data_IF_019752533552
#
_entry.id   IF_019752533552
#
_cell.length_a   1.000
_cell.length_b   1.000
_cell.length_c   1.000
_cell.angle_alpha   90.00
_cell.angle_beta   90.00
_cell.angle_gamma   90.00
#
_symmetry.space_group_name_H-M   'P 1'
#
loop_
_entity.id
_entity.type
_entity.pdbx_description
1 polymer ?
#
# COMPACT_ATOMS: atom_id res chain seq x y z
N UNK A 1 19.46 31.48 9.76
CA UNK A 1 18.85 30.72 11.23
C UNK A 1 17.98 29.52 11.21
N UNK A 2 19.29 28.65 12.24
CA UNK A 2 18.80 27.29 12.71
C UNK A 2 17.20 27.09 13.18
N UNK A 3 16.67 26.79 12.33
CA UNK A 3 14.82 25.75 12.39
C UNK A 3 15.23 25.08 13.38
N UNK A 4 15.54 25.86 15.10
CA UNK A 4 15.09 24.94 15.83
C UNK A 4 14.31 24.02 16.63
N UNK A 5 13.09 23.46 15.88
CA UNK A 5 12.12 22.60 15.92
C UNK A 5 12.39 21.60 17.51
N UNK A 6 12.41 22.20 18.92
CA UNK A 6 12.24 22.13 19.62
C UNK A 6 12.26 20.35 19.70
N UNK A 7 13.18 19.46 19.48
CA UNK A 7 13.54 18.05 20.09
C UNK A 7 12.30 17.50 21.37
N UNK A 8 11.32 17.18 21.59
CA UNK A 8 10.95 17.06 22.94
C UNK A 8 10.88 15.21 22.99
N UNK A 9 11.35 15.03 24.02
CA UNK A 9 11.76 13.65 24.80
C UNK A 9 11.18 13.73 26.41
N UNK A 10 10.53 12.64 26.37
CA UNK A 10 10.32 11.90 27.85
C UNK A 10 11.13 12.06 28.95
N UNK A 11 12.55 11.72 28.76
CA UNK A 11 13.73 11.37 29.64
C UNK A 11 14.77 12.46 29.62
N UNK A 12 15.74 13.16 30.67
CA UNK A 12 16.70 14.05 30.40
C UNK A 12 17.48 13.70 29.10
N UNK A 13 18.09 14.29 28.66
CA UNK A 13 18.93 14.13 27.19
C UNK A 13 20.65 14.25 28.08
N UNK A 14 20.97 14.67 29.01
CA UNK A 14 21.77 14.10 29.95
C UNK A 14 23.02 15.02 29.13
N UNK A 15 24.44 14.61 29.50
CA UNK A 15 25.74 15.45 29.53
C UNK A 15 26.10 14.83 27.99
N UNK A 16 26.90 15.58 26.90
CA UNK A 16 27.69 15.23 26.06
C UNK A 16 28.46 14.02 26.38
N UNK A 17 28.50 13.13 25.41
CA UNK A 17 29.69 11.66 26.17
C UNK A 17 30.98 11.72 26.08
N UNK A 18 31.41 11.74 27.57
CA UNK A 18 32.73 12.29 27.04
C UNK A 18 33.44 11.31 26.29
N UNK A 19 35.00 12.30 26.33
CA UNK A 19 36.06 11.74 25.48
C UNK A 19 36.23 10.68 25.12
N UNK A 20 36.04 9.52 26.50
CA UNK A 20 36.32 8.33 26.58
C UNK A 20 35.39 6.98 25.73
N UNK A 21 33.93 7.63 25.90
CA UNK A 21 32.85 6.85 24.71
C UNK A 21 33.05 7.52 23.44
N UNK A 22 33.09 8.91 23.18
CA UNK A 22 32.25 9.49 22.38
C UNK A 22 33.70 9.15 21.28
N UNK A 23 34.61 8.45 21.34
CA UNK A 23 35.62 7.42 20.19
C UNK A 23 34.93 6.67 19.86
N UNK A 24 33.86 5.90 20.31
CA UNK A 24 32.97 5.30 19.75
C UNK A 24 31.63 5.30 18.72
N UNK A 25 31.38 7.07 18.59
CA UNK A 25 30.13 7.26 17.90
C UNK A 25 31.02 8.40 16.66
N UNK A 26 30.10 8.39 15.76
CA UNK A 26 30.30 9.39 14.74
C UNK A 26 29.19 10.29 14.74
N UNK A 27 30.05 11.57 15.36
CA UNK A 27 28.82 12.90 15.30
C UNK A 27 28.59 12.68 16.96
N UNK A 28 27.89 13.57 17.65
CA UNK A 28 27.67 14.32 18.76
C UNK A 28 26.18 13.40 19.39
N UNK A 29 26.90 12.59 20.65
CA UNK A 29 25.58 11.79 21.14
C UNK A 29 25.48 11.92 22.88
N UNK A 30 24.53 11.91 23.86
CA UNK A 30 24.63 12.63 25.15
C UNK A 30 24.19 11.29 25.79
N UNK A 31 24.22 11.31 27.19
CA UNK A 31 24.02 10.24 27.96
C UNK A 31 23.61 10.45 29.26
N UNK A 32 21.98 10.01 29.92
CA UNK A 32 21.59 10.37 30.96
C UNK A 32 21.60 9.10 31.44
N UNK A 33 22.20 8.80 32.95
CA UNK A 33 22.00 7.71 33.69
C UNK A 33 20.97 8.51 34.89
N UNK A 34 19.58 7.29 34.47
CA UNK A 34 18.28 7.40 35.08
C UNK A 34 18.07 5.80 36.23
N UNK A 35 19.01 5.41 36.20
CA UNK A 35 19.52 4.44 37.70
C UNK A 35 20.22 4.76 37.90
N UNK A 36 20.34 5.16 39.67
CA UNK A 36 21.71 5.73 40.64
C UNK A 36 21.53 4.57 41.56
N UNK A 37 20.50 3.69 41.87
CA UNK A 37 20.67 2.60 43.05
C UNK A 37 21.22 1.13 42.55
N UNK A 38 22.67 1.10 42.80
CA UNK A 38 23.34 0.00 42.57
C UNK A 38 23.16 -1.52 43.23
N UNK A 39 21.91 -1.80 43.82
CA UNK A 39 21.47 -2.79 44.61
C UNK A 39 20.07 -2.86 43.67
N UNK A 40 19.45 -2.03 42.84
CA UNK A 40 18.48 -2.77 41.69
C UNK A 40 19.22 -3.66 40.81
N UNK A 41 20.64 -3.57 40.47
CA UNK A 41 21.69 -4.37 39.33
C UNK A 41 20.65 -4.02 38.04
N UNK A 42 20.35 -2.97 37.53
CA UNK A 42 19.61 -2.78 36.54
C UNK A 42 19.77 -1.60 35.97
N UNK A 43 21.11 -1.09 35.49
CA UNK A 43 21.46 0.11 34.87
C UNK A 43 20.61 0.33 33.24
N UNK A 44 20.32 1.58 33.52
CA UNK A 44 19.35 2.01 32.86
C UNK A 44 19.79 3.70 32.11
N UNK A 45 20.18 3.58 31.12
CA UNK A 45 20.73 5.04 30.15
C UNK A 45 19.32 5.65 29.14
N UNK A 46 19.14 6.88 29.43
CA UNK A 46 18.36 7.51 28.03
C UNK A 46 20.06 8.05 27.25
N UNK A 47 19.69 7.35 25.85
CA UNK A 47 20.69 7.66 25.15
C UNK A 47 20.35 8.85 24.04
N UNK A 48 20.78 10.15 23.72
CA UNK A 48 20.56 10.67 22.78
C UNK A 48 21.68 11.03 21.59
N UNK A 49 20.89 10.91 20.02
CA UNK A 49 22.03 10.81 19.30
C UNK A 49 21.81 12.49 18.25
N UNK A 50 22.27 13.36 17.95
CA UNK A 50 21.88 14.36 16.72
C UNK A 50 21.69 14.00 15.62
N UNK A 51 20.50 14.31 14.75
CA UNK A 51 21.23 13.97 13.33
C UNK A 51 22.48 13.45 13.03
N UNK A 52 21.94 12.11 12.19
CA UNK A 52 23.07 11.38 11.35
C UNK A 52 23.84 10.92 12.13
N UNK A 53 23.91 11.28 13.54
CA UNK A 53 25.04 10.60 14.80
C UNK A 53 24.71 8.88 15.08
N UNK A 54 25.46 8.02 15.09
CA UNK A 54 25.70 6.98 15.26
C UNK A 54 26.78 5.82 15.95
N UNK A 55 26.85 5.20 16.14
CA UNK A 55 28.00 4.41 17.21
C UNK A 55 28.40 3.47 16.05
N UNK A 56 29.63 2.86 16.64
CA UNK A 56 30.41 1.75 15.74
C UNK A 56 30.15 0.60 15.95
N UNK A 57 30.20 -0.38 14.92
CA UNK A 57 29.80 -1.73 15.26
C UNK A 57 30.51 -2.09 16.60
N UNK A 58 29.55 -2.98 17.33
CA UNK A 58 29.83 -3.24 18.85
C UNK A 58 29.17 -4.87 19.12
N UNK A 59 29.32 -5.38 20.29
CA UNK A 59 28.48 -6.52 20.78
C UNK A 59 28.67 -6.10 22.38
N UNK A 60 27.54 -7.10 23.08
CA UNK A 60 27.37 -7.16 24.53
C UNK A 60 27.75 -8.09 25.10
N UNK A 61 28.25 -8.87 25.95
CA UNK A 61 28.06 -10.06 26.32
C UNK A 61 27.12 -10.56 27.05
N UNK A 62 26.29 -9.82 27.83
CA UNK A 62 25.09 -10.07 28.26
C UNK A 62 23.74 -9.73 27.79
N UNK A 63 23.85 -9.36 26.75
CA UNK A 63 22.93 -8.48 25.95
C UNK A 63 22.54 -7.19 26.12
N UNK A 64 21.68 -6.18 25.49
CA UNK A 64 21.29 -4.93 25.66
C UNK A 64 19.48 -5.06 25.20
N UNK A 65 18.85 -4.61 26.09
CA UNK A 65 17.53 -4.28 25.27
C UNK A 65 17.25 -2.15 25.05
N UNK A 66 17.27 -2.10 23.79
CA UNK A 66 16.87 -0.75 23.46
C UNK A 66 15.24 -0.48 23.50
N UNK A 67 14.55 0.46 23.95
CA UNK A 67 13.17 1.36 24.48
C UNK A 67 13.11 2.48 23.74
N UNK A 68 12.99 2.71 22.57
CA UNK A 68 12.57 3.99 21.39
C UNK A 68 11.57 4.76 22.35
N UNK A 69 12.14 6.23 22.72
CA UNK A 69 11.36 7.30 23.22
C UNK A 69 11.38 8.47 22.57
N UNK A 70 11.88 8.72 21.75
CA UNK A 70 11.49 9.85 20.54
C UNK A 70 12.59 10.12 19.49
N UNK A 71 12.25 10.59 18.53
CA UNK A 71 12.46 10.75 17.14
C UNK A 71 12.47 9.77 16.06
N UNK A 72 13.53 9.53 15.31
CA UNK A 72 13.87 8.52 14.88
C UNK A 72 15.15 8.13 14.16
N UNK A 73 15.49 6.39 14.11
CA UNK A 73 16.51 5.97 14.47
C UNK A 73 16.92 4.86 13.86
N UNK A 74 17.67 4.41 13.53
CA UNK A 74 18.14 2.93 12.94
C UNK A 74 19.07 1.90 13.57
N UNK A 75 18.66 0.86 13.91
CA UNK A 75 19.12 -0.69 14.23
C UNK A 75 19.88 -1.15 12.93
N UNK A 76 21.18 -2.20 13.26
CA UNK A 76 21.48 -3.04 12.02
C UNK A 76 22.40 -4.30 12.63
N UNK A 77 22.03 -5.65 12.68
CA UNK A 77 22.83 -6.51 13.10
C UNK A 77 23.74 -6.60 12.28
N UNK A 78 24.81 -7.04 12.16
CA UNK A 78 26.08 -7.38 11.24
C UNK A 78 25.43 -8.71 10.17
N UNK A 79 25.52 -8.23 8.83
CA UNK A 79 25.11 -9.22 7.75
C UNK A 79 23.26 -8.83 7.94
N UNK A 80 22.91 -8.49 8.24
CA UNK A 80 21.14 -8.08 8.06
C UNK A 80 21.03 -6.76 7.81
N UNK A 81 20.09 -6.73 7.00
CA UNK A 81 18.97 -5.41 6.56
C UNK A 81 18.93 -4.32 8.24
N UNK A 82 19.07 -3.24 7.85
CA UNK A 82 19.20 -1.80 8.69
C UNK A 82 17.72 -1.91 9.11
N UNK A 83 17.20 -1.83 10.38
CA UNK A 83 15.52 -1.80 10.64
C UNK A 83 15.61 -0.37 11.28
N UNK A 84 14.41 0.52 10.85
CA UNK A 84 13.88 1.98 11.19
C UNK A 84 13.10 1.68 12.63
N UNK A 85 13.54 2.83 13.61
CA UNK A 85 13.32 2.62 14.89
C UNK A 85 12.01 4.01 14.65
N UNK A 86 10.92 3.73 16.02
CA UNK A 86 10.34 4.93 15.83
C UNK A 86 9.99 4.64 17.32
N UNK A 87 9.55 5.50 17.94
CA UNK A 87 8.91 6.00 19.44
C UNK A 87 8.26 4.62 20.00
N UNK A 88 8.13 3.82 20.53
CA UNK A 88 7.17 2.90 21.23
C UNK A 88 8.14 1.10 20.74
N UNK A 89 9.00 1.49 19.93
CA UNK A 89 9.74 0.30 19.43
C UNK A 89 10.34 -0.34 20.18
N UNK A 90 10.59 -1.62 20.46
CA UNK A 90 11.28 -2.44 21.04
C UNK A 90 12.37 -3.18 20.40
N UNK A 91 14.03 -3.41 21.00
CA UNK A 91 14.74 -3.75 20.37
C UNK A 91 15.99 -4.68 21.29
N UNK A 92 15.45 -6.09 21.04
CA UNK A 92 16.12 -7.06 22.53
C UNK A 92 17.34 -7.35 21.12
N UNK A 93 18.20 -7.17 21.82
CA UNK A 93 19.54 -7.51 21.42
C UNK A 93 20.39 -9.01 21.84
N UNK A 94 20.19 -9.88 21.42
CA UNK A 94 21.09 -11.23 21.89
C UNK A 94 21.94 -11.11 22.64
N UNK A 95 23.27 -11.96 23.43
CA UNK A 95 24.39 -11.43 23.94
C UNK A 95 24.93 -12.26 22.88
N UNK A 96 26.16 -11.42 22.55
CA UNK A 96 26.88 -11.36 20.95
C UNK A 96 26.82 -11.31 19.73
N UNK A 97 25.42 -10.50 19.97
CA UNK A 97 25.29 -9.85 18.67
C UNK A 97 26.04 -8.69 18.44
N UNK A 98 26.81 -8.53 16.93
CA UNK A 98 27.36 -7.75 16.39
C UNK A 98 26.34 -6.52 15.56
N UNK A 99 26.24 -5.61 15.98
CA UNK A 99 25.48 -3.80 15.77
C UNK A 99 25.39 -2.88 15.70
N UNK A 100 24.76 -1.94 15.31
CA UNK A 100 25.22 -0.55 15.52
C UNK A 100 23.72 -0.15 15.44
N UNK A 101 23.38 0.88 16.26
CA UNK A 101 22.77 2.04 16.39
C UNK A 101 22.59 3.60 16.35
N UNK A 102 21.54 4.33 15.69
CA UNK A 102 21.80 5.54 15.75
C UNK A 102 20.78 6.47 15.11
N UNK A 103 21.03 7.68 14.95
CA UNK A 103 19.59 8.95 14.52
C UNK A 103 19.75 8.52 13.34
N UNK A 104 18.40 8.83 12.43
CA UNK A 104 18.25 9.25 11.25
C UNK A 104 19.01 10.78 10.70
N UNK A 105 19.05 10.80 9.03
CA UNK A 105 20.27 11.80 9.03
C UNK A 105 19.77 12.91 9.24
N UNK A 106 18.06 13.22 9.06
CA UNK A 106 17.27 14.15 9.31
C UNK A 106 16.63 14.57 10.63
N UNK A 107 16.61 13.79 11.54
CA UNK A 107 15.88 13.36 13.12
C UNK A 107 16.70 13.35 14.09
N UNK A 108 16.27 13.91 15.18
CA UNK A 108 16.66 13.48 16.74
C UNK A 108 16.78 11.86 17.00
N UNK A 109 17.08 11.40 17.68
CA UNK A 109 16.90 10.16 17.79
C UNK A 109 17.05 9.60 19.37
N UNK A 110 16.30 9.51 20.19
CA UNK A 110 16.22 9.06 21.57
C UNK A 110 15.72 7.43 22.11
N UNK A 111 16.57 6.85 22.86
CA UNK A 111 16.19 5.72 24.00
C UNK A 111 16.47 5.06 24.88
N UNK A 112 15.81 4.66 25.54
CA UNK A 112 16.75 3.81 26.91
C UNK A 112 17.37 2.74 26.66
N UNK A 113 18.77 2.63 26.79
CA UNK A 113 19.32 1.38 27.11
C UNK A 113 19.22 0.70 28.31
N UNK A 114 19.16 -0.49 28.63
CA UNK A 114 18.86 -1.23 29.55
C UNK A 114 19.97 -2.28 29.18
N UNK A 115 21.03 -2.76 30.37
CA UNK A 115 22.00 -3.41 30.56
C UNK A 115 21.47 -4.62 31.14
N UNK A 116 21.42 -5.85 30.11
CA UNK A 116 20.94 -6.67 30.36
C UNK A 116 22.27 -8.02 31.38
N UNK A 117 21.76 -8.62 32.12
CA UNK A 117 22.91 -9.02 33.21
C UNK A 117 24.26 -8.15 33.17
N UNK A 118 23.96 -7.12 33.80
CA UNK A 118 25.29 -6.28 34.19
C UNK A 118 26.45 -6.82 35.11
N UNK A 119 26.19 -7.50 35.66
CA UNK A 119 27.22 -8.22 36.81
C UNK A 119 28.63 -8.88 35.51
N UNK A 120 28.12 -9.28 34.61
CA UNK A 120 29.25 -10.10 33.67
C UNK A 120 28.99 -9.60 32.21
N UNK A 121 28.18 -8.33 31.80
CA UNK A 121 28.18 -7.35 30.80
C UNK A 121 29.29 -6.81 30.15
N UNK A 122 29.77 -6.66 29.54
CA UNK A 122 30.92 -6.31 28.54
C UNK A 122 30.69 -6.12 27.37
N UNK A 123 31.01 -4.87 26.84
CA UNK A 123 30.81 -4.25 25.62
C UNK A 123 31.98 -4.55 25.01
N UNK A 124 32.09 -5.36 23.17
CA UNK A 124 33.29 -5.01 23.03
C UNK A 124 33.14 -4.11 21.54
N UNK A 125 33.85 -2.86 21.36
CA UNK A 125 33.79 -1.67 20.33
C UNK A 125 34.61 -2.48 19.06
N UNK A 126 34.01 -2.32 17.87
CA UNK A 126 34.63 -2.88 16.66
C UNK A 126 34.84 -1.56 15.76
N UNK A 127 34.74 -1.74 14.14
CA UNK A 127 35.25 -0.56 13.30
C UNK A 127 33.52 0.64 13.78
N UNK A 128 34.15 2.08 12.93
CA UNK A 128 33.01 2.48 13.07
C UNK A 128 32.42 2.26 11.37
N UNK A 129 31.01 2.44 11.43
CA UNK A 129 29.78 2.66 10.36
C UNK A 129 30.40 3.34 9.93
N UNK A 130 30.82 3.58 8.46
CA UNK A 130 31.47 4.84 7.77
C UNK A 130 30.19 5.11 6.60
N UNK A 131 30.55 5.98 6.06
CA UNK A 131 29.25 6.91 5.82
C UNK A 131 28.75 6.07 4.58
N UNK A 132 29.29 5.45 3.57
CA UNK A 132 28.69 4.94 2.91
C UNK A 132 28.01 3.79 3.43
N UNK A 133 28.02 3.24 4.36
CA UNK A 133 27.18 2.33 4.81
C UNK A 133 25.87 3.03 5.85
N UNK A 134 26.57 3.29 6.16
CA UNK A 134 25.36 4.30 6.72
C UNK A 134 24.28 4.91 5.67
N UNK A 135 24.42 5.64 4.52
CA UNK A 135 23.95 6.25 3.72
C UNK A 135 23.21 4.99 3.17
N UNK A 136 24.02 3.85 2.89
CA UNK A 136 22.87 2.86 2.20
C UNK A 136 22.35 2.56 3.31
N UNK A 137 22.22 1.94 4.76
CA UNK A 137 21.53 1.74 5.83
C UNK A 137 20.04 2.33 6.08
N UNK A 138 20.52 3.60 5.96
CA UNK A 138 19.52 4.52 5.94
C UNK A 138 18.71 5.39 4.64
N UNK A 139 19.34 5.30 3.69
CA UNK A 139 19.06 5.36 2.32
C UNK A 139 17.20 4.89 2.71
N UNK A 140 16.49 6.00 1.84
CA UNK A 140 14.78 5.76 1.86
C UNK A 140 14.67 4.87 1.22
N UNK A 141 14.45 3.49 1.60
CA UNK A 141 14.27 2.27 0.43
C UNK A 141 12.70 2.51 0.24
N UNK A 142 12.76 2.48 -0.94
CA UNK A 142 11.06 2.57 -1.61
C UNK A 142 10.40 1.50 -0.72
N UNK A 143 9.47 2.33 0.33
CA UNK A 143 8.81 1.63 1.16
C UNK A 143 7.75 0.54 0.78
N UNK A 144 9.13 -0.60 1.34
CA UNK A 144 8.57 -2.35 1.66
C UNK A 144 8.25 -2.28 2.67
N UNK A 145 6.96 -1.36 2.97
CA UNK A 145 6.09 -2.27 3.63
C UNK A 145 5.81 -3.04 3.12
N UNK A 146 6.71 -4.75 2.61
CA UNK A 146 5.96 -5.80 2.77
C UNK A 146 4.96 -6.25 4.29
N UNK A 147 3.78 -5.64 4.36
CA UNK A 147 2.77 -6.38 4.70
C UNK A 147 2.78 -7.70 4.07
N UNK A 148 3.10 -8.93 4.11
CA UNK A 148 3.51 -9.95 3.05
C UNK A 148 2.18 -10.74 2.30
N UNK A 149 1.25 -9.67 2.54
CA UNK A 149 -0.12 -9.97 1.92
C UNK A 149 -0.91 -9.02 1.27
N UNK A 150 -0.69 -7.55 2.42
CA UNK A 150 -1.10 -5.77 1.57
C UNK A 150 -1.07 -5.19 0.59
N UNK A 151 -2.09 -4.72 0.33
CA UNK A 151 -1.88 -3.59 -0.90
C UNK A 151 -0.73 -2.80 -0.17
N UNK A 152 -0.08 -1.39 -1.07
CA UNK A 152 0.64 -0.20 -0.51
C UNK A 152 0.04 0.77 -0.37
N UNK A 153 0.23 1.15 0.92
CA UNK A 153 -0.32 2.28 1.93
C UNK A 153 -0.31 3.68 0.72
N UNK A 154 -1.33 4.11 0.52
CA UNK A 154 -1.82 4.97 -0.59
C UNK A 154 -0.86 5.79 -0.47
N UNK A 155 -0.83 6.41 0.65
CA UNK A 155 0.40 7.63 1.52
C UNK A 155 1.50 7.37 1.60
N UNK A 156 2.27 6.39 1.19
CA UNK A 156 3.60 6.22 1.32
C UNK A 156 4.60 7.16 0.51
N UNK A 157 4.41 7.64 -0.05
CA UNK A 157 5.63 9.06 -1.00
C UNK A 157 5.13 9.96 0.03
N UNK A 158 4.42 10.11 1.24
CA UNK A 158 4.56 11.26 2.02
C UNK A 158 4.86 10.95 2.94
N UNK A 159 5.15 9.62 3.86
CA UNK A 159 5.56 9.29 4.54
C UNK A 159 7.19 10.15 5.49
N UNK A 160 7.80 11.36 4.69
CA UNK A 160 8.94 11.57 4.93
C UNK A 160 7.80 13.29 5.35
N UNK A 161 7.08 13.29 5.10
CA UNK A 161 6.69 15.43 5.03
C UNK A 161 5.63 15.09 5.86
N UNK A 162 4.74 13.86 5.60
CA UNK A 162 3.82 13.73 6.48
C UNK A 162 2.84 12.27 7.47
N UNK A 163 4.62 12.41 8.66
CA UNK A 163 4.46 10.92 8.86
C UNK A 163 2.80 10.25 9.42
N UNK A 164 2.17 11.06 10.22
CA UNK A 164 1.21 10.82 11.10
C UNK A 164 0.05 10.71 9.66
N UNK A 165 0.12 11.07 9.10
CA UNK A 165 -0.67 10.82 7.92
C UNK A 165 -0.90 9.67 6.93
N UNK A 166 0.59 9.38 6.75
CA UNK A 166 0.82 8.20 6.23
C UNK A 166 0.70 7.39 7.66
N UNK A 167 0.53 7.31 8.66
CA UNK A 167 0.68 5.60 9.31
C UNK A 167 -1.14 5.93 9.39
N UNK A 168 -2.01 6.53 9.37
CA UNK A 168 -3.09 6.53 9.81
C UNK A 168 -3.74 6.01 8.30
N UNK A 169 -2.86 6.44 6.93
CA UNK A 169 -3.49 5.59 5.98
C UNK A 169 -3.09 4.14 5.80
N UNK A 170 -2.02 3.84 6.00
CA UNK A 170 -1.56 2.78 6.20
C UNK A 170 -2.44 1.85 7.32
N UNK A 171 -2.46 2.39 8.17
CA UNK A 171 -3.76 1.67 9.54
C UNK A 171 -4.85 1.07 9.03
N UNK A 172 -5.00 2.33 8.01
CA UNK A 172 -6.72 2.10 7.51
C UNK A 172 -6.85 1.05 6.13
N UNK A 173 -6.20 1.45 5.08
CA UNK A 173 -5.70 1.43 4.19
C UNK A 173 -5.19 0.06 3.99
N UNK A 174 -4.51 -0.64 4.87
CA UNK A 174 -3.67 -1.53 4.43
C UNK A 174 -3.81 -2.75 5.93
N UNK A 175 -4.19 -1.95 6.69
CA UNK A 175 -5.18 -3.09 7.85
C UNK A 175 -6.44 -3.07 8.06
N UNK A 176 -6.80 -2.38 8.42
CA UNK A 176 -8.24 -2.21 8.95
C UNK A 176 -9.13 -3.07 7.73
N UNK A 177 -9.18 -2.26 6.45
CA UNK A 177 -10.28 -2.66 5.80
C UNK A 177 -9.51 -4.46 4.80
N UNK A 178 -8.42 -4.38 4.93
CA UNK A 178 -8.41 -5.89 4.38
C UNK A 178 -8.69 -6.94 5.41
N UNK A 179 -9.00 -6.40 6.85
CA UNK A 179 -9.36 -7.66 7.46
C UNK A 179 -10.81 -8.06 7.36
N UNK A 180 -11.64 -7.56 6.66
CA UNK A 180 -12.66 -7.56 6.23
C UNK A 180 -13.30 -8.38 4.55
N UNK A 181 -14.17 -9.35 4.94
CA UNK A 181 -14.02 -10.19 3.72
C UNK A 181 -13.09 -11.02 3.42
N UNK A 182 -13.47 -11.90 2.51
CA UNK A 182 -12.67 -13.05 1.66
C UNK A 182 -11.85 -13.03 0.48
N UNK A 183 -11.80 -11.68 0.13
CA UNK A 183 -11.04 -11.31 -1.50
C UNK A 183 -9.71 -11.68 -1.06
N UNK A 184 -8.96 -12.43 -2.07
CA UNK A 184 -7.53 -12.63 -2.11
C UNK A 184 -7.21 -11.53 -2.72
N UNK A 185 -5.56 -11.67 -2.51
CA UNK A 185 -4.65 -10.66 -2.94
C UNK A 185 -4.84 -10.05 -4.50
N UNK A 186 -4.71 -10.82 -4.94
CA UNK A 186 -4.55 -10.92 -6.96
C UNK A 186 -6.13 -9.93 -7.09
N UNK A 187 -7.46 -10.27 -6.06
CA UNK A 187 -8.84 -9.63 -6.53
C UNK A 187 -8.79 -7.85 -5.69
N UNK A 188 -7.95 -8.29 -4.72
CA UNK A 188 -7.57 -7.19 -3.96
C UNK A 188 -7.06 -5.82 -4.40
N UNK A 189 -6.21 -6.12 -5.79
CA UNK A 189 -4.95 -5.27 -6.51
C UNK A 189 -5.70 -4.45 -7.53
N UNK A 190 -6.71 -6.22 -8.34
CA UNK A 190 -7.44 -6.06 -9.60
C UNK A 190 -8.62 -4.41 -9.15
N UNK A 191 -9.24 -4.70 -8.66
CA UNK A 191 -10.51 -3.51 -7.79
C UNK A 191 -9.63 -2.38 -7.81
N UNK A 192 -8.81 -2.46 -6.61
CA UNK A 192 -8.06 -0.88 -6.43
C UNK A 192 -7.62 -0.22 -7.99
N UNK A 193 -6.80 -1.22 -8.31
CA UNK A 193 -6.48 -0.65 -9.68
C UNK A 193 -7.29 -0.40 -10.38
N UNK A 194 -8.31 -1.12 -10.75
CA UNK A 194 -9.35 -0.21 -11.65
C UNK A 194 -10.15 0.81 -11.10
N UNK A 195 -10.67 0.74 -9.78
CA UNK A 195 -10.59 2.17 -8.86
C UNK A 195 -10.03 3.33 -9.26
N UNK A 196 -8.39 3.35 -8.72
CA UNK A 196 -7.78 4.34 -9.03
C UNK A 196 -7.51 4.60 -10.55
N UNK A 197 -8.12 4.17 -11.10
CA UNK A 197 -7.73 4.31 -12.85
C UNK A 197 -9.13 5.72 -12.83
N UNK A 198 -10.26 4.81 -12.22
CA UNK A 198 -11.99 5.50 -12.26
C UNK A 198 -11.37 6.88 -11.55
N UNK A 199 -10.21 7.15 -10.62
CA UNK A 199 -10.38 8.31 -10.00
C UNK A 199 -9.30 8.99 -10.40
N UNK A 200 -8.56 9.28 -12.00
CA UNK A 200 -7.43 10.03 -12.12
C UNK A 200 -6.20 10.12 -11.27
N UNK A 201 -5.86 9.19 -10.31
CA UNK A 201 -5.05 9.38 -9.47
C UNK A 201 -3.65 9.09 -10.15
N UNK A 202 -2.65 9.91 -10.52
CA UNK A 202 -1.36 8.95 -11.03
C UNK A 202 -0.39 8.95 -10.02
N UNK A 203 -0.53 9.49 -9.37
CA UNK A 203 0.59 9.40 -7.94
C UNK A 203 0.13 8.07 -7.41
N UNK A 204 -0.85 7.05 -7.06
CA UNK A 204 -1.67 5.76 -6.89
C UNK A 204 -1.45 5.04 -7.65
N UNK A 205 -1.28 5.29 -9.31
CA UNK A 205 -1.42 4.38 -10.23
C UNK A 205 0.06 3.38 -10.41
N UNK A 206 0.82 3.97 -9.95
CA UNK A 206 2.53 3.38 -10.30
C UNK A 206 2.81 2.52 -9.43
N UNK A 207 2.58 3.28 -8.05
CA UNK A 207 2.61 2.17 -7.14
C UNK A 207 1.86 0.82 -7.12
N UNK A 208 0.60 0.63 -7.64
CA UNK A 208 -0.20 -0.42 -7.28
C UNK A 208 0.20 -1.12 -8.61
N UNK A 209 0.48 -0.96 -9.66
CA UNK A 209 1.18 -1.43 -10.94
C UNK A 209 2.03 -2.43 -10.00
N UNK A 210 3.13 -1.82 -9.51
CA UNK A 210 4.47 -2.39 -8.71
C UNK A 210 3.76 -3.62 -8.06
N UNK A 211 3.24 -3.28 -7.21
CA UNK A 211 2.40 -4.09 -6.07
C UNK A 211 1.42 -5.30 -7.23
N UNK A 212 1.34 -4.94 -8.08
CA UNK A 212 0.01 -6.03 -8.57
C UNK A 212 1.37 -7.15 -9.67
N UNK A 213 2.51 -6.16 -9.93
CA UNK A 213 3.56 -7.22 -10.55
C UNK A 213 4.28 -8.02 -10.08
N UNK A 214 4.53 -7.22 -8.61
CA UNK A 214 4.94 -7.83 -7.63
C UNK A 214 4.71 -9.21 -6.78
N UNK A 215 3.52 -8.56 -6.82
CA UNK A 215 2.51 -9.80 -6.50
C UNK A 215 2.50 -11.57 -7.60
N UNK A 216 2.76 -11.40 -8.59
CA UNK A 216 2.73 -12.18 -9.54
C UNK A 216 1.76 -12.20 -10.50
N UNK A 217 0.70 -11.31 -10.56
CA UNK A 217 -0.23 -10.56 -11.49
C UNK A 217 0.27 -10.80 -12.97
N UNK A 218 -0.03 -11.15 -13.99
CA UNK A 218 0.21 -11.44 -15.52
C UNK A 218 0.37 -10.21 -15.96
N UNK A 219 1.43 -9.13 -16.99
CA UNK A 219 1.00 -8.55 -17.44
C UNK A 219 -0.54 -8.02 -18.39
N UNK A 220 -0.38 -9.19 -18.94
CA UNK A 220 -1.75 -9.25 -19.52
C UNK A 220 -3.14 -8.65 -18.66
N UNK A 221 -3.20 -9.57 -17.69
CA UNK A 221 -4.38 -9.29 -16.96
C UNK A 221 -4.76 -8.34 -16.04
N UNK A 222 -3.08 -7.38 -15.66
CA UNK A 222 -3.02 -5.59 -15.69
C UNK A 222 -3.36 -4.55 -16.75
N UNK A 223 -3.33 -5.06 -17.71
CA UNK A 223 -3.47 -4.90 -19.12
C UNK A 223 -5.37 -4.54 -19.36
N UNK A 224 -6.34 -5.90 -19.11
CA UNK A 224 -7.06 -6.16 -18.89
C UNK A 224 -8.04 -5.59 -18.34
N UNK A 225 -7.74 -5.54 -17.08
CA UNK A 225 -8.04 -4.85 -15.86
C UNK A 225 -7.92 -2.88 -16.75
N UNK A 226 -7.06 -2.61 -16.58
CA UNK A 226 -7.10 -0.68 -16.90
C UNK A 226 -7.77 -0.91 -18.37
N UNK A 227 -7.81 -1.82 -19.92
CA UNK A 227 -8.93 -1.80 -20.73
C UNK A 227 -10.08 -2.05 -20.37
N UNK A 228 -10.83 -2.78 -19.25
CA UNK A 228 -12.13 -2.66 -18.81
C UNK A 228 -12.57 -1.55 -18.05
N UNK A 229 -11.66 -0.68 -17.79
CA UNK A 229 -12.24 0.64 -16.94
C UNK A 229 -12.63 1.79 -17.93
N UNK A 230 -12.52 0.99 -19.18
CA UNK A 230 -12.22 2.27 -20.40
C UNK A 230 -13.81 3.04 -21.27
N UNK A 231 -14.71 1.86 -21.28
CA UNK A 231 -16.19 1.64 -21.62
C UNK A 231 -16.77 2.63 -20.47
N UNK A 232 -16.55 2.56 -19.37
CA UNK A 232 -17.08 3.40 -18.13
C UNK A 232 -16.14 4.79 -17.85
N UNK A 233 -14.63 4.94 -18.01
CA UNK A 233 -14.28 6.07 -17.36
C UNK A 233 -14.37 7.11 -18.76
N UNK A 234 -14.11 6.49 -19.99
CA UNK A 234 -13.79 7.37 -21.30
C UNK A 234 -12.47 7.42 -21.43
N UNK A 235 -12.36 7.00 -22.83
CA UNK A 235 -11.35 7.28 -23.41
C UNK A 235 -9.91 8.71 -23.31
N UNK A 236 -10.40 9.70 -22.52
CA UNK A 236 -9.40 10.44 -21.73
C UNK A 236 -8.80 9.81 -20.90
N UNK A 237 -9.24 9.56 -19.98
CA UNK A 237 -9.12 8.46 -18.66
C UNK A 237 -8.23 7.44 -19.20
N UNK A 238 -9.00 6.59 -20.05
CA UNK A 238 -8.10 5.86 -20.10
C UNK A 238 -6.94 5.86 -20.97
N UNK A 239 -6.60 6.74 -21.98
CA UNK A 239 -5.11 7.05 -22.91
C UNK A 239 -4.08 7.14 -21.40
N UNK A 240 -4.49 8.18 -20.30
CA UNK A 240 -3.65 8.41 -19.35
C UNK A 240 -3.50 7.45 -18.66
N UNK A 241 -4.32 6.32 -18.35
CA UNK A 241 -3.73 4.97 -17.45
C UNK A 241 -3.17 4.19 -18.55
N UNK A 242 -3.62 3.98 -19.98
CA UNK A 242 -2.71 3.25 -20.54
C UNK A 242 -0.77 3.62 -20.53
N UNK A 243 -0.93 5.08 -20.59
CA UNK A 243 0.17 5.43 -20.74
C UNK A 243 1.25 5.42 -19.91
N UNK A 244 0.56 5.49 -18.64
CA UNK A 244 0.93 5.24 -17.06
C UNK A 244 1.71 3.72 -17.12
N UNK A 245 0.41 2.72 -17.37
CA UNK A 245 0.66 1.64 -17.58
C UNK A 245 1.78 0.86 -17.95
N UNK A 246 2.12 1.47 -19.59
CA UNK A 246 3.22 1.22 -20.75
C UNK A 246 4.38 1.66 -20.38
N UNK A 247 4.61 2.54 -19.36
CA UNK A 247 5.92 3.40 -18.87
C UNK A 247 6.06 2.57 -18.08
N UNK A 248 5.71 1.61 -16.95
CA UNK A 248 5.56 1.38 -15.89
C UNK A 248 6.44 0.19 -16.09
N UNK A 249 5.39 -0.95 -17.18
CA UNK A 249 5.92 -2.18 -18.09
C UNK A 249 7.40 -1.82 -18.49
N UNK A 250 7.75 -0.97 -19.14
CA UNK A 250 8.76 -0.36 -19.59
C UNK A 250 9.97 -0.57 -18.94
N UNK A 251 9.52 0.39 -17.43
CA UNK A 251 10.31 -0.04 -16.59
C UNK A 251 11.02 -0.97 -15.95
N UNK A 252 9.99 -2.25 -15.93
CA UNK A 252 10.17 -3.51 -15.63
C UNK A 252 10.64 -4.37 -16.10
N UNK A 253 11.03 -3.68 -17.42
CA UNK A 253 11.66 -4.66 -18.40
C UNK A 253 10.82 -5.47 -18.95
N UNK A 254 9.17 -5.14 -19.23
CA UNK A 254 8.49 -6.11 -20.02
C UNK A 254 8.62 -5.52 -21.55
N UNK A 255 8.14 -6.52 -22.39
CA UNK A 255 8.43 -5.40 -23.98
C UNK A 255 7.20 -5.54 -24.14
N UNK A 256 6.75 -4.80 -24.88
CA UNK A 256 5.51 -4.27 -25.71
C UNK A 256 5.85 -4.41 -27.26
N UNK A 257 4.25 -4.70 -27.89
CA UNK A 257 3.13 -4.96 -27.60
C UNK A 257 2.94 -6.37 -26.76
N UNK A 258 2.10 -6.22 -25.90
CA UNK A 258 1.84 -7.37 -25.01
C UNK A 258 0.95 -8.65 -26.22
N UNK A 259 0.35 -9.79 -25.97
CA UNK A 259 -0.36 -10.65 -26.68
C UNK A 259 -1.22 -10.02 -26.86
N UNK A 260 -2.24 -10.19 -28.03
CA UNK A 260 -3.60 -9.55 -28.45
C UNK A 260 -4.71 -10.20 -27.96
N UNK A 261 -5.60 -10.32 -26.83
CA UNK A 261 -6.38 -10.87 -26.08
C UNK A 261 -8.04 -10.40 -27.18
N UNK A 262 -8.10 -9.58 -27.88
CA UNK A 262 -8.91 -9.56 -28.53
C UNK A 262 -10.29 -11.03 -29.01
N UNK A 263 -11.46 -11.25 -29.04
CA UNK A 263 -11.91 -12.03 -29.84
C UNK A 263 -12.64 -11.77 -30.78
N UNK A 264 -13.38 -10.25 -31.07
CA UNK A 264 -14.25 -9.70 -32.16
C UNK A 264 -13.50 -9.21 -33.05
N UNK A 265 -14.43 -9.38 -34.44
CA UNK A 265 -14.19 -8.87 -35.64
C UNK A 265 -15.08 -7.24 -35.47
N UNK A 266 -14.72 -6.37 -36.31
CA UNK A 266 -16.07 -5.02 -36.39
C UNK A 266 -17.63 -6.09 -37.18
N UNK A 267 -17.15 -6.95 -37.69
CA UNK A 267 -18.52 -7.64 -38.48
C UNK A 267 -19.10 -9.13 -37.45
N UNK A 268 -18.26 -9.24 -36.45
CA UNK A 268 -18.83 -9.81 -35.13
C UNK A 268 -19.09 -9.25 -33.87
N UNK A 269 -18.84 -8.22 -33.98
CA UNK A 269 -18.47 -7.44 -32.09
C UNK A 269 -20.25 -7.41 -31.55
N UNK A 270 -20.94 -6.73 -32.18
CA UNK A 270 -22.22 -6.55 -32.37
C UNK A 270 -23.03 -8.20 -31.83
N UNK A 271 -22.62 -9.13 -32.02
CA UNK A 271 -23.55 -10.34 -32.29
C UNK A 271 -23.22 -10.94 -30.87
N UNK A 272 -21.64 -10.82 -30.81
CA UNK A 272 -20.75 -11.53 -29.68
C UNK A 272 -21.02 -10.83 -28.62
N UNK A 273 -21.06 -9.53 -28.35
CA UNK A 273 -21.20 -8.60 -27.86
C UNK A 273 -22.67 -8.38 -26.83
N UNK A 274 -23.58 -8.52 -27.57
CA UNK A 274 -25.07 -8.39 -27.34
C UNK A 274 -25.40 -10.08 -27.07
N UNK A 275 -24.99 -11.36 -27.11
CA UNK A 275 -24.98 -12.48 -26.26
C UNK A 275 -24.46 -12.59 -25.24
N UNK A 276 -22.91 -12.05 -24.91
CA UNK A 276 -22.10 -11.99 -23.45
C UNK A 276 -23.34 -11.04 -22.65
N UNK A 277 -23.79 -9.66 -23.03
CA UNK A 277 -24.36 -8.58 -22.58
C UNK A 277 -25.86 -9.75 -21.87
N UNK A 278 -26.43 -10.41 -22.95
CA UNK A 278 -27.49 -11.37 -22.35
C UNK A 278 -27.31 -12.19 -21.43
N UNK A 279 -26.39 -13.20 -21.55
CA UNK A 279 -25.95 -14.03 -20.60
C UNK A 279 -25.57 -13.42 -19.25
N UNK A 280 -25.10 -12.08 -18.86
CA UNK A 280 -24.79 -11.33 -17.86
C UNK A 280 -26.40 -10.83 -17.12
N UNK A 281 -27.30 -10.32 -18.33
CA UNK A 281 -28.09 -9.83 -17.57
C UNK A 281 -29.49 -10.17 -17.85
N UNK A 282 -29.73 -11.10 -18.81
CA UNK A 282 -30.78 -11.50 -19.09
C UNK A 282 -31.73 -11.09 -20.16
N UNK A 283 -33.07 -11.15 -19.98
CA UNK A 283 -34.37 -10.66 -20.96
C UNK A 283 -34.16 -8.70 -20.65
N UNK A 284 -33.61 -8.39 -19.39
CA UNK A 284 -32.90 -7.06 -19.51
C UNK A 284 -32.67 -6.23 -20.93
N UNK A 285 -31.94 -6.69 -21.31
CA UNK A 285 -31.47 -6.84 -22.44
C UNK A 285 -32.26 -6.71 -23.79
N UNK A 286 -33.29 -7.53 -23.67
CA UNK A 286 -34.52 -7.55 -24.70
C UNK A 286 -35.17 -6.31 -24.49
N UNK A 287 -35.45 -6.25 -23.26
CA UNK A 287 -36.39 -4.88 -23.10
C UNK A 287 -35.84 -3.99 -23.23
N UNK A 288 -34.50 -3.84 -22.82
CA UNK A 288 -33.83 -2.01 -22.85
C UNK A 288 -34.15 -1.86 -24.82
N UNK A 289 -33.76 -3.09 -25.83
CA UNK A 289 -33.84 -2.70 -27.16
C UNK A 289 -35.19 -2.53 -27.32
N UNK A 290 -36.08 -3.22 -27.00
CA UNK A 290 -37.52 -2.84 -27.28
C UNK A 290 -38.40 -1.53 -26.94
N UNK A 291 -37.55 -0.83 -25.57
CA UNK A 291 -37.88 -0.05 -25.06
C UNK A 291 -37.54 1.32 -25.86
N UNK A 292 -36.09 1.19 -25.99
CA UNK A 292 -35.27 2.33 -26.80
C UNK A 292 -36.16 3.15 -27.94
N UNK A 293 -36.02 4.37 -27.17
CA UNK A 293 -36.43 5.51 -28.61
C UNK A 293 -36.02 5.36 -29.53
N UNK A 294 -36.65 5.43 -30.44
CA UNK A 294 -35.76 5.33 -32.50
C UNK A 294 -34.29 6.14 -31.92
N UNK A 295 -34.44 7.23 -32.11
CA UNK A 295 -33.21 8.63 -31.91
C UNK A 295 -31.92 8.12 -31.44
N UNK A 296 -32.48 7.06 -30.19
CA UNK A 296 -31.77 6.72 -29.30
C UNK A 296 -30.82 4.94 -29.31
N UNK A 297 -31.39 4.20 -30.51
CA UNK A 297 -31.06 2.77 -30.73
C UNK A 297 -29.91 2.47 -31.29
N UNK A 298 -29.14 3.86 -31.61
CA UNK A 298 -27.50 3.42 -32.03
C UNK A 298 -26.84 3.32 -30.56
N UNK A 299 -27.42 3.98 -28.89
CA UNK A 299 -26.07 4.10 -28.50
C UNK A 299 -26.36 2.87 -27.51
N UNK A 300 -27.69 2.01 -28.01
CA UNK A 300 -27.75 0.37 -26.98
C UNK A 300 -26.86 -0.26 -28.20
N UNK A 301 -26.84 -0.28 -29.51
CA UNK A 301 -26.02 -1.12 -30.46
C UNK A 301 -24.28 -0.26 -30.04
N UNK A 302 -23.83 0.73 -29.91
CA UNK A 302 -22.66 0.97 -29.53
C UNK A 302 -22.42 0.24 -27.86
N UNK A 303 -23.03 0.24 -27.14
CA UNK A 303 -23.18 -0.51 -25.70
C UNK A 303 -22.92 -1.79 -25.85
N UNK A 304 -23.57 -2.62 -26.84
CA UNK A 304 -23.72 -3.87 -26.97
C UNK A 304 -21.86 -4.46 -27.64
N UNK A 305 -22.03 -3.36 -28.80
CA UNK A 305 -21.02 -3.84 -29.50
C UNK A 305 -19.56 -3.06 -29.22
N UNK A 306 -19.44 -2.01 -28.46
CA UNK A 306 -18.05 -2.02 -28.17
C UNK A 306 -17.90 -2.08 -26.78
N UNK A 307 -18.78 -2.15 -25.76
CA UNK A 307 -18.44 -2.04 -24.39
C UNK A 307 -18.18 -3.48 -24.29
N UNK A 308 -19.25 -4.34 -24.60
CA UNK A 308 -19.40 -5.75 -24.62
C UNK A 308 -18.25 -6.12 -25.13
N UNK A 309 -18.80 -6.18 -26.65
CA UNK A 309 -18.47 -6.93 -27.80
C UNK A 309 -16.39 -6.46 -27.69
N UNK A 310 -16.25 -5.70 -27.78
CA UNK A 310 -14.20 -4.86 -28.37
C UNK A 310 -13.84 -5.05 -26.65
N UNK A 311 -14.45 -5.09 -25.85
CA UNK A 311 -13.55 -5.14 -24.34
C UNK A 311 -14.20 -6.45 -23.31
N UNK A 312 -15.49 -6.55 -22.84
CA UNK A 312 -16.07 -7.01 -22.20
C UNK A 312 -15.93 -9.29 -22.64
N UNK A 313 -15.60 -9.28 -24.13
CA UNK A 313 -15.43 -10.87 -24.24
C UNK A 313 -13.97 -11.25 -24.60
N UNK A 314 -13.18 -10.10 -24.16
CA UNK A 314 -11.33 -9.99 -24.34
C UNK A 314 -11.09 -11.13 -23.43
N UNK A 315 -10.26 -12.01 -23.74
CA UNK A 315 -9.20 -13.13 -22.77
C UNK A 315 -8.41 -12.47 -22.00
N UNK A 316 -8.08 -12.75 -21.06
CA UNK A 316 -6.77 -12.60 -19.97
C UNK A 316 -7.61 -12.47 -18.54
N UNK A 317 -9.01 -12.84 -18.96
CA UNK A 317 -9.53 -11.67 -17.42
C UNK A 317 -10.77 -13.01 -17.63
N UNK A 318 -11.77 -13.60 -17.05
CA UNK A 318 -12.76 -14.36 -16.65
C UNK A 318 -14.34 -13.18 -16.69
N UNK A 319 -15.51 -13.55 -16.56
CA UNK A 319 -16.53 -12.81 -17.01
C UNK A 319 -16.79 -12.23 -15.47
N UNK A 320 -17.01 -12.52 -14.76
CA UNK A 320 -16.84 -12.96 -12.79
C UNK A 320 -15.79 -11.77 -12.34
N UNK A 321 -14.77 -11.81 -13.03
CA UNK A 321 -13.91 -10.83 -12.69
C UNK A 321 -14.06 -9.38 -13.43
N UNK A 322 -14.01 -9.46 -14.46
CA UNK A 322 -14.79 -8.04 -15.45
C UNK A 322 -15.98 -7.51 -14.91
N UNK A 323 -17.13 -8.22 -14.80
CA UNK A 323 -18.09 -7.40 -13.26
C UNK A 323 -17.70 -7.01 -11.84
N UNK A 324 -16.94 -7.70 -11.29
CA UNK A 324 -15.93 -7.36 -10.12
C UNK A 324 -15.47 -5.77 -10.54
N UNK A 325 -14.64 -5.95 -11.72
CA UNK A 325 -13.93 -4.30 -11.85
C UNK A 325 -14.77 -3.51 -12.78
N UNK A 326 -16.25 -3.99 -13.19
CA UNK A 326 -16.71 -2.54 -13.76
C UNK A 326 -17.78 -2.15 -11.85
N UNK A 327 -18.13 -3.20 -11.66
CA UNK A 327 -19.06 -1.99 -10.05
C UNK A 327 -17.34 -1.63 -9.45
N UNK A 328 -16.44 -2.14 -9.55
CA UNK A 328 -15.41 -1.00 -8.86
C UNK A 328 -15.09 0.23 -9.42
N UNK A 329 -15.32 0.00 -10.51
CA UNK A 329 -15.20 1.32 -11.50
C UNK A 329 -16.47 1.49 -11.67
N UNK A 330 -17.54 1.63 -11.16
CA UNK A 330 -18.44 2.61 -11.17
C UNK A 330 -19.10 3.37 -9.86
N UNK A 331 -18.61 2.12 -8.65
CA UNK A 331 -18.67 3.13 -7.18
C UNK A 331 -17.82 4.13 -7.43
N UNK A 332 -16.42 3.77 -7.87
CA UNK A 332 -15.40 5.26 -7.40
C UNK A 332 -15.45 6.04 -8.59
N UNK A 333 -16.67 6.39 -9.92
CA UNK A 333 -17.07 7.32 -10.75
C UNK A 333 -18.27 8.21 -9.67
N UNK A 334 -18.98 7.43 -9.13
CA UNK A 334 -20.15 7.90 -8.22
C UNK A 334 -21.02 8.57 -9.31
N UNK A 335 -22.13 8.53 -8.81
CA UNK A 335 -23.07 9.71 -9.59
C UNK A 335 -24.13 8.82 -10.57
N UNK A 336 -23.72 7.09 -10.36
CA UNK A 336 -24.79 6.50 -11.86
C UNK A 336 -24.97 5.48 -11.17
N UNK A 337 -25.67 5.37 -10.09
CA UNK A 337 -26.65 4.28 -8.94
C UNK A 337 -27.18 3.83 -9.98
N UNK A 338 -27.89 4.13 -10.59
CA UNK A 338 -29.06 3.29 -11.56
C UNK A 338 -27.42 1.99 -12.24
N UNK A 339 -26.94 2.38 -12.79
CA UNK A 339 -25.51 1.29 -13.66
C UNK A 339 -25.29 0.59 -12.35
N UNK A 340 -24.74 1.46 -10.95
CA UNK A 340 -24.14 0.25 -10.36
C UNK A 340 -25.15 -0.59 -9.87
N UNK A 341 -26.57 -0.47 -9.55
CA UNK A 341 -27.72 -1.26 -9.69
C UNK A 341 -27.89 -2.53 -10.38
N UNK A 342 -27.37 -1.95 -11.79
CA UNK A 342 -27.64 -3.30 -12.96
C UNK A 342 -26.36 -4.12 -12.89
N UNK A 343 -24.65 -3.58 -12.49
CA UNK A 343 -24.01 -4.49 -12.18
C UNK A 343 -24.21 -5.38 -10.43
N UNK A 344 -24.72 -4.75 -9.74
CA UNK A 344 -25.03 -5.60 -8.85
C UNK A 344 -25.92 -7.09 -9.10
N UNK A 345 -27.02 -6.87 -10.13
CA UNK A 345 -27.11 -7.65 -10.50
C UNK A 345 -26.54 -8.78 -11.39
N UNK A 346 -26.09 -7.86 -12.59
CA UNK A 346 -24.80 -8.97 -12.94
C UNK A 346 -23.65 -9.59 -11.81
N UNK A 347 -23.32 -8.98 -11.48
CA UNK A 347 -22.08 -9.46 -10.82
C UNK A 347 -22.85 -10.55 -9.69
N UNK A 348 -23.99 -10.80 -8.99
CA UNK A 348 -24.54 -11.76 -8.45
C UNK A 348 -25.08 -12.80 -9.69
N UNK A 349 -25.83 -13.01 -10.48
CA UNK A 349 -25.81 -14.08 -11.48
C UNK A 349 -24.31 -14.49 -12.26
N UNK A 350 -23.44 -13.64 -12.08
CA UNK A 350 -21.75 -14.52 -12.65
C UNK A 350 -21.05 -14.82 -11.41
N UNK A 351 -21.69 -15.16 -9.97
CA UNK A 351 -21.61 -15.61 -8.69
C UNK A 351 -20.82 -14.97 -7.75
N UNK A 352 -20.43 -13.65 -8.26
CA UNK A 352 -20.03 -12.53 -7.14
C UNK A 352 -21.37 -12.03 -5.72
N UNK A 353 -21.82 -12.88 -5.21
CA UNK A 353 -22.65 -12.68 -4.01
C UNK A 353 -22.58 -11.43 -3.40
N UNK A 354 -23.82 -10.65 -2.49
CA UNK A 354 -23.87 -9.42 -1.47
C UNK A 354 -22.30 -9.65 -0.99
N UNK A 355 -21.80 -10.15 -0.14
CA UNK A 355 -20.86 -10.46 0.56
C UNK A 355 -18.77 -10.08 -0.09
N UNK A 356 -19.05 -10.55 -1.19
CA UNK A 356 -17.77 -10.14 -2.17
C UNK A 356 -17.82 -8.76 -2.62
N UNK A 357 -19.50 -8.27 -3.03
CA UNK A 357 -19.55 -6.84 -3.32
C UNK A 357 -19.12 -6.54 -2.26
N UNK A 358 -19.72 -6.35 -0.96
CA UNK A 358 -19.52 -5.35 0.18
C UNK A 358 -18.31 -5.60 0.69
N UNK A 359 -17.38 -7.12 0.49
CA UNK A 359 -15.59 -6.65 1.01
C UNK A 359 -15.41 -5.84 -0.51
N UNK A 360 -15.56 -5.57 -1.42
CA UNK A 360 -15.22 -4.98 -2.85
C UNK A 360 -15.35 -3.63 -2.31
N UNK A 361 -16.48 -2.93 -1.58
CA UNK A 361 -16.77 -1.45 -1.30
C UNK A 361 -15.81 -0.99 -0.17
N UNK A 362 -15.63 -2.14 1.21
CA UNK A 362 -14.89 -1.90 2.08
C UNK A 362 -13.51 -1.91 1.67
N UNK A 363 -12.74 -2.78 0.65
CA UNK A 363 -11.19 -2.75 0.19
C UNK A 363 -11.49 -1.38 -0.02
N UNK A 364 -12.19 -0.65 -1.03
CA UNK A 364 -11.98 0.50 -2.04
C UNK A 364 -12.00 2.01 -0.81
N UNK A 365 -12.89 1.68 0.34
CA UNK A 365 -13.29 2.70 1.51
C UNK A 365 -11.92 3.57 1.39
N UNK A 366 -10.92 3.52 1.50
CA UNK A 366 -9.75 4.31 2.15
C UNK A 366 -9.28 5.40 0.61
N UNK A 367 -9.91 4.79 -0.55
CA UNK A 367 -9.53 5.28 -1.78
C UNK A 367 -10.72 6.15 -2.38
N UNK A 368 -11.96 5.97 -2.30
CA UNK A 368 -13.51 7.01 -2.69
C UNK A 368 -13.85 7.55 -1.56
N UNK A 369 -13.87 7.28 -0.12
CA UNK A 369 -14.58 7.96 0.52
C UNK A 369 -15.61 7.43 1.21
N UNK A 370 -16.27 7.80 2.57
CA UNK A 370 -17.55 7.66 2.74
C UNK A 370 -18.47 7.54 2.17
N UNK A 371 -18.80 8.70 1.49
CA UNK A 371 -20.05 9.33 0.85
C UNK A 371 -20.69 8.36 -0.31
N UNK A 372 -19.32 7.67 -1.08
CA UNK A 372 -19.57 7.03 -2.49
C UNK A 372 -19.35 5.44 -2.26
N UNK A 373 -19.13 4.84 -0.92
CA UNK A 373 -19.11 3.91 -0.11
C UNK A 373 -20.57 3.64 0.05
N UNK A 374 -21.30 4.92 0.90
CA UNK A 374 -22.39 4.54 1.70
C UNK A 374 -23.22 4.60 0.41
N UNK A 375 -23.14 5.21 -0.79
CA UNK A 375 -24.52 5.07 -2.09
C UNK A 375 -24.03 3.76 -2.37
N UNK A 376 -22.78 3.11 -2.29
CA UNK A 376 -22.68 2.10 -2.90
C UNK A 376 -23.42 0.88 -1.97
N UNK A 377 -23.39 0.71 -0.41
CA UNK A 377 -23.79 0.04 -0.12
C UNK A 377 -25.38 -0.04 0.09
N UNK A 378 -25.94 1.85 -0.34
CA UNK A 378 -27.53 1.61 -0.88
C UNK A 378 -27.81 1.18 -1.30
N UNK A 379 -27.11 0.86 -2.70
CA UNK A 379 -27.55 0.30 -4.00
C UNK A 379 -27.85 -1.60 -3.67
N UNK A 380 -26.15 -1.67 -2.85
CA UNK A 380 -26.49 -3.07 -2.43
C UNK A 380 -27.17 -3.61 -1.48
N UNK A 381 -27.91 -3.22 -0.55
CA UNK A 381 -29.27 -2.89 0.14
C UNK A 381 -30.62 -3.55 -0.28
N UNK A 382 -30.54 -2.37 -1.25
CA UNK A 382 -31.80 -2.26 -2.42
C UNK A 382 -31.79 -3.60 -3.30
N UNK A 383 -30.66 -3.97 -3.98
CA UNK A 383 -30.94 -5.09 -5.51
C UNK A 383 -30.75 -6.51 -4.62
N UNK A 384 -29.77 -7.07 -3.52
CA UNK A 384 -29.86 -7.67 -2.76
C UNK A 384 -29.89 -7.52 -1.45
N UNK A 385 -30.99 -7.64 -0.66
CA UNK A 385 -31.57 -7.36 0.89
C UNK A 385 -31.20 -9.00 1.23
N UNK A 386 -30.97 -8.55 2.57
CA UNK A 386 -30.63 -9.88 3.64
C UNK A 386 -32.17 -10.45 3.84
N UNK A 387 -31.95 -11.54 3.87
CA UNK A 387 -33.10 -12.43 3.65
C UNK A 387 -33.43 -12.40 5.22
N UNK A 388 -34.63 -12.47 5.79
CA UNK A 388 -34.86 -12.59 6.64
C UNK A 388 -34.76 -13.89 7.53
#
# INVERSE_FOLDING_TARGET
MKDTTEFHQIFPQGEANPPANAQYFIGQSYLAPLTRNGELNCPVYNVTFEPGCRNNWHSHTGGQLLLVTAGRGYYQERGQEARLLLPGDVVEIAPNVIHWHGAAPDSWFSHLAVECNPATNRNTWLEPVDDEAYRAATAPKPSQTKTADGLPNPLAAFASSDPELSALAAGFACGETQQYGSLDRRTRLLVTLASVVALQSDELLAPLLDAALDAGIPPVEIRETVYQTIPYVGMAKGADAVAAMNRRFTARGISLPLEACGTTTPDTRFEQGLALQKSIFGETIDRMYETSPADQIHIQRYLSANCFGDYQTRRGLDVATRELLTFATLVSLGGCEAQVKGHIRGNARVGNGKPTLLAVVTQLLPYIGYPRSLNAIACLNEVLPEEE
#
